data_IF_716934980673
#
_entry.id   IF_716934980673
#
_cell.length_a   1.000
_cell.length_b   1.000
_cell.length_c   1.000
_cell.angle_alpha   90.00
_cell.angle_beta   90.00
_cell.angle_gamma   90.00
#
_symmetry.space_group_name_H-M   'P 1'
#
loop_
_entity.id
_entity.type
_entity.pdbx_description
1 polymer ?
#
# COMPACT_ATOMS: atom_id res chain seq x y z
N UNK A 1 23.04 18.46 0.14
CA UNK A 1 21.88 17.93 0.23
C UNK A 1 22.22 16.10 0.00
N UNK A 2 22.20 15.83 1.46
CA UNK A 2 22.56 14.30 1.27
C UNK A 2 21.76 12.66 1.83
N UNK A 3 20.65 14.07 2.31
CA UNK A 3 19.52 13.51 2.92
C UNK A 3 18.06 12.78 2.03
N UNK A 4 18.11 11.46 1.93
CA UNK A 4 16.90 10.76 1.64
C UNK A 4 15.64 10.59 2.58
N UNK A 5 14.79 10.96 2.39
CA UNK A 5 13.68 10.74 2.53
C UNK A 5 12.25 10.17 2.23
N UNK A 6 12.02 8.92 3.12
CA UNK A 6 10.69 8.23 2.55
C UNK A 6 9.36 8.60 3.57
N UNK A 7 8.94 8.30 2.93
CA UNK A 7 7.13 8.63 3.55
C UNK A 7 6.47 7.28 3.40
N UNK A 8 5.69 7.51 4.36
CA UNK A 8 4.71 5.97 4.54
C UNK A 8 3.80 6.25 5.84
N UNK A 9 2.20 5.99 5.17
CA UNK A 9 1.46 6.55 5.67
C UNK A 9 0.45 5.06 5.97
N UNK A 10 0.90 3.83 5.56
CA UNK A 10 0.37 2.45 5.55
C UNK A 10 1.62 1.82 5.62
N UNK A 11 1.14 0.53 6.32
CA UNK A 11 2.28 -0.54 6.71
C UNK A 11 3.31 -1.17 5.21
N UNK A 12 1.56 -1.09 3.60
CA UNK A 12 2.25 -1.54 2.90
C UNK A 12 3.14 -0.56 2.15
N UNK A 13 3.30 0.52 2.27
CA UNK A 13 4.15 1.79 1.71
C UNK A 13 5.43 1.39 2.30
N UNK A 14 5.58 1.29 3.67
CA UNK A 14 6.94 0.53 4.51
C UNK A 14 7.49 -0.64 4.01
N UNK A 15 6.47 -1.38 3.76
CA UNK A 15 7.26 -3.03 2.81
C UNK A 15 7.52 -2.20 1.41
N UNK A 16 7.03 -1.58 0.30
CA UNK A 16 7.64 -1.63 -0.43
C UNK A 16 9.07 -0.58 -0.50
N UNK A 17 8.94 0.69 0.46
CA UNK A 17 10.52 1.24 0.33
C UNK A 17 11.17 0.37 0.98
N UNK A 18 11.28 -0.49 1.75
CA UNK A 18 12.50 -1.24 2.35
C UNK A 18 12.91 -2.11 0.75
N UNK A 19 11.93 -2.33 -0.25
CA UNK A 19 12.24 -3.00 -1.32
C UNK A 19 12.63 -2.47 -2.46
N UNK A 20 12.66 -0.60 -2.53
CA UNK A 20 12.59 -0.32 -3.48
C UNK A 20 14.52 -0.12 -3.88
N UNK A 21 15.41 -0.70 -2.44
CA UNK A 21 16.92 -1.03 -2.57
C UNK A 21 17.69 0.61 -2.76
N UNK A 22 18.58 0.64 -1.74
CA UNK A 22 19.56 1.72 -1.37
C UNK A 22 20.71 1.53 -2.66
N UNK A 23 19.82 2.97 -3.76
CA UNK A 23 20.95 3.38 -4.60
C UNK A 23 22.38 3.55 -4.23
N UNK A 24 22.20 4.74 -3.32
CA UNK A 24 23.45 5.08 -2.87
C UNK A 24 24.56 4.95 -1.53
N UNK A 25 24.94 4.60 -0.97
CA UNK A 25 25.36 4.09 -0.02
C UNK A 25 25.87 5.06 1.20
N UNK A 26 26.40 6.92 0.50
CA UNK A 26 26.32 7.83 1.22
C UNK A 26 25.51 8.73 1.62
N UNK A 27 23.98 8.49 1.16
CA UNK A 27 22.94 9.49 1.75
C UNK A 27 22.75 8.48 2.85
N UNK A 28 22.25 9.95 4.04
CA UNK A 28 21.37 9.80 5.35
C UNK A 28 19.84 9.45 4.51
N UNK A 29 19.37 7.88 5.70
CA UNK A 29 18.29 7.43 4.93
C UNK A 29 17.35 7.84 5.83
N UNK A 30 16.28 8.64 5.64
CA UNK A 30 15.49 9.12 7.24
C UNK A 30 13.99 8.84 6.68
N UNK A 31 13.37 7.99 7.42
CA UNK A 31 11.71 7.18 7.30
C UNK A 31 11.08 8.44 8.09
N UNK A 32 9.87 8.69 7.35
CA UNK A 32 9.04 9.28 8.45
C UNK A 32 7.29 8.59 7.96
N UNK A 33 7.27 7.88 9.15
CA UNK A 33 5.80 7.36 9.43
C UNK A 33 5.01 8.44 9.93
N UNK A 34 3.36 8.51 9.40
CA UNK A 34 2.21 9.15 9.47
C UNK A 34 1.34 8.80 10.59
N UNK A 35 0.72 9.17 11.18
CA UNK A 35 -0.05 8.71 12.28
C UNK A 35 -1.41 8.08 11.81
N UNK A 36 -1.53 8.26 9.96
CA UNK A 36 -2.81 8.17 9.40
C UNK A 36 -3.41 6.43 9.68
N UNK A 37 -2.74 5.61 9.74
CA UNK A 37 -3.42 4.25 10.16
C UNK A 37 -3.60 3.81 11.33
N UNK A 38 -4.26 2.49 11.98
CA UNK A 38 -4.49 2.17 13.05
C UNK A 38 -2.93 1.89 13.80
N UNK A 39 -3.12 1.83 15.25
CA UNK A 39 -1.58 1.76 15.93
C UNK A 39 -0.31 2.38 15.22
N UNK A 40 -0.29 3.32 13.85
CA UNK A 40 0.77 3.55 13.50
C UNK A 40 2.09 4.34 14.71
N UNK A 41 1.52 4.82 15.75
CA UNK A 41 2.66 4.94 16.83
C UNK A 41 3.12 3.63 17.62
N UNK A 42 2.92 2.60 17.54
CA UNK A 42 2.76 1.43 17.91
C UNK A 42 3.72 0.86 16.94
N UNK A 43 3.46 0.90 15.63
CA UNK A 43 4.00 0.67 14.52
C UNK A 43 5.71 1.14 14.79
N UNK A 44 5.51 2.86 14.31
CA UNK A 44 6.94 3.58 14.46
C UNK A 44 7.79 3.18 15.58
N UNK A 45 7.24 2.75 17.13
CA UNK A 45 8.48 2.43 18.07
C UNK A 45 8.87 0.76 17.44
N UNK A 46 7.80 0.49 17.02
CA UNK A 46 8.30 -1.33 16.75
C UNK A 46 9.52 -1.32 15.91
N UNK A 47 9.90 -0.55 14.65
CA UNK A 47 10.66 -0.38 13.01
C UNK A 47 11.40 0.10 14.19
N UNK A 48 11.78 1.35 14.87
CA UNK A 48 12.82 2.19 15.36
C UNK A 48 13.26 0.92 16.33
N UNK A 49 12.80 0.05 17.04
CA UNK A 49 13.44 -1.13 17.78
C UNK A 49 14.34 -2.33 17.14
N UNK A 50 13.77 -2.65 15.86
CA UNK A 50 13.63 -4.22 15.43
C UNK A 50 14.32 -3.59 13.86
N UNK A 51 13.99 -2.60 13.39
CA UNK A 51 14.78 -2.20 12.33
C UNK A 51 16.36 -1.40 12.22
N UNK A 52 16.91 -1.35 11.95
CA UNK A 52 18.23 -1.04 11.90
C UNK A 52 18.59 -0.12 10.62
N UNK A 53 17.85 -0.34 9.30
CA UNK A 53 18.27 -0.08 8.17
C UNK A 53 18.13 1.66 8.12
N UNK A 54 17.49 2.36 8.78
CA UNK A 54 17.24 3.64 8.71
C UNK A 54 18.46 4.44 9.33
N UNK A 55 18.73 5.77 9.78
CA UNK A 55 19.80 6.55 10.00
C UNK A 55 18.63 7.09 10.80
N UNK A 56 17.92 7.67 10.70
CA UNK A 56 16.75 8.68 11.62
C UNK A 56 15.13 7.54 10.85
N UNK A 57 14.38 7.44 12.32
CA UNK A 57 12.85 6.82 11.96
C UNK A 57 12.17 8.07 12.67
N UNK A 58 11.07 9.01 11.88
CA UNK A 58 10.49 10.12 12.70
C UNK A 58 8.81 9.90 12.45
N UNK A 59 7.96 10.47 13.24
CA UNK A 59 7.10 10.03 13.70
C UNK A 59 6.33 11.65 13.54
N UNK A 60 5.30 11.53 12.42
CA UNK A 60 4.43 12.93 12.41
C UNK A 60 3.17 12.72 12.47
N UNK A 61 1.88 13.16 13.24
CA UNK A 61 0.45 12.82 13.73
C UNK A 61 -0.08 13.28 11.87
N UNK A 62 0.26 13.99 11.27
CA UNK A 62 -0.67 14.76 9.88
C UNK A 62 0.56 15.05 9.09
N UNK A 63 0.13 15.55 7.82
CA UNK A 63 0.37 16.29 6.59
C UNK A 63 1.09 17.29 7.02
N UNK A 64 0.30 18.28 8.29
CA UNK A 64 0.69 19.37 7.71
C UNK A 64 2.30 19.44 9.06
N UNK A 65 2.72 18.58 9.59
CA UNK A 65 3.75 18.08 10.07
C UNK A 65 4.93 17.87 9.64
N UNK A 66 4.60 17.20 8.45
CA UNK A 66 5.59 16.72 7.29
C UNK A 66 6.28 17.82 6.57
N UNK A 67 4.77 18.77 6.11
CA UNK A 67 4.87 19.79 5.01
C UNK A 67 6.06 21.00 5.78
N UNK A 68 5.50 20.98 6.71
CA UNK A 68 6.60 22.20 7.57
C UNK A 68 8.02 21.57 7.91
N UNK A 69 8.35 20.22 7.90
CA UNK A 69 9.70 19.68 8.04
C UNK A 69 10.30 19.61 6.32
N UNK A 70 9.42 18.80 5.72
CA UNK A 70 10.27 19.11 4.31
C UNK A 70 9.98 20.77 4.11
N UNK A 71 9.67 21.88 4.38
CA UNK A 71 9.94 23.14 4.43
C UNK A 71 11.33 23.63 4.95
N UNK A 72 11.52 23.06 6.15
CA UNK A 72 12.71 23.80 6.73
C UNK A 72 14.06 22.62 6.66
N UNK A 73 13.61 21.48 6.09
CA UNK A 73 14.82 20.40 5.79
C UNK A 73 14.91 20.35 4.30
N UNK A 74 15.56 21.22 3.58
CA UNK A 74 16.07 20.49 2.18
C UNK A 74 16.93 19.25 1.83
N UNK A 75 16.35 18.32 1.43
CA UNK A 75 16.80 16.80 0.98
C UNK A 75 17.07 16.84 -0.59
N UNK A 76 17.98 15.46 -0.76
CA UNK A 76 17.99 15.41 -1.88
C UNK A 76 17.51 14.53 -2.28
N UNK A 77 16.64 13.23 -2.14
CA UNK A 77 15.99 12.44 -2.75
C UNK A 77 14.23 12.40 -1.58
N UNK A 78 13.35 12.87 -2.57
CA UNK A 78 11.90 12.14 -2.00
C UNK A 78 11.48 10.98 -1.99
N UNK A 79 11.02 10.09 -1.47
CA UNK A 79 10.12 8.87 -1.82
C UNK A 79 8.68 9.06 -1.33
N UNK A 80 7.93 9.30 -2.24
CA UNK A 80 5.99 9.40 -1.61
C UNK A 80 5.53 7.94 -2.81
N UNK A 81 4.08 7.86 -1.96
CA UNK A 81 3.30 7.18 -2.75
C UNK A 81 2.57 7.71 -4.13
N UNK A 82 2.17 9.04 -3.52
CA UNK A 82 1.58 9.86 -4.44
C UNK A 82 2.44 11.08 -5.20
N UNK A 83 2.32 11.34 -6.26
CA UNK A 83 2.89 12.28 -6.92
C UNK A 83 2.20 13.75 -7.63
N UNK A 84 0.51 13.65 -6.53
CA UNK A 84 -0.15 14.24 -7.25
C UNK A 84 -0.64 15.33 -6.12
N UNK A 85 0.75 15.93 -5.26
CA UNK A 85 0.50 17.14 -4.56
C UNK A 85 0.60 18.78 -4.92
N UNK A 86 0.40 19.53 -5.27
CA UNK A 86 0.45 21.00 -5.33
C UNK A 86 1.43 21.51 -4.80
N UNK A 87 1.47 20.82 -3.15
CA UNK A 87 2.33 21.33 -2.14
C UNK A 87 4.02 20.58 -2.95
N UNK A 88 4.02 19.75 -3.18
CA UNK A 88 5.27 19.87 -3.73
C UNK A 88 5.74 20.48 -4.80
N UNK A 89 4.96 21.00 -5.79
CA UNK A 89 5.22 22.12 -6.43
C UNK A 89 5.83 23.12 -6.83
N UNK A 90 5.79 23.62 -4.82
CA UNK A 90 5.86 24.48 -3.90
C UNK A 90 7.34 24.51 -3.58
N UNK A 91 7.60 23.15 -3.08
CA UNK A 91 8.74 22.67 -2.32
C UNK A 91 9.87 22.35 -3.37
N UNK A 92 9.31 22.00 -4.55
CA UNK A 92 10.25 21.97 -5.60
C UNK A 92 11.01 23.50 -5.79
N UNK A 93 10.08 24.43 -6.35
CA UNK A 93 10.15 25.64 -6.57
C UNK A 93 11.12 26.67 -5.68
N UNK A 94 11.05 26.03 -4.30
CA UNK A 94 11.91 26.26 -3.34
C UNK A 94 13.07 25.30 -3.42
N UNK A 95 13.59 24.70 -3.80
CA UNK A 95 14.38 23.54 -3.93
C UNK A 95 14.40 23.22 -2.90
N UNK A 96 13.72 22.49 -1.84
CA UNK A 96 13.61 21.14 -0.88
C UNK A 96 13.60 20.01 -0.82
N UNK A 97 13.82 19.58 -2.60
CA UNK A 97 14.44 19.00 -2.77
C UNK A 97 15.22 18.83 -4.16
N UNK A 98 15.68 18.08 -4.36
CA UNK A 98 16.36 17.62 -6.14
C UNK A 98 15.83 16.53 -6.51
N UNK A 99 15.59 15.53 -6.27
CA UNK A 99 14.41 13.88 -6.78
C UNK A 99 13.65 14.12 -6.41
N UNK A 100 12.92 13.35 -6.83
CA UNK A 100 11.82 12.52 -6.22
C UNK A 100 11.06 11.47 -7.30
N UNK A 101 11.05 10.71 -6.34
CA UNK A 101 10.70 9.21 -6.60
C UNK A 101 9.10 8.70 -6.29
N UNK A 102 8.14 8.42 -6.98
CA UNK A 102 7.16 7.61 -6.70
C UNK A 102 7.43 6.34 -6.71
N UNK A 103 6.78 5.37 -5.86
CA UNK A 103 6.37 3.78 -5.45
C UNK A 103 5.45 3.32 -5.58
N UNK A 104 4.91 2.25 -6.10
CA UNK A 104 3.71 1.60 -5.84
C UNK A 104 2.60 1.30 -5.18
N UNK A 105 1.86 1.79 -4.90
CA UNK A 105 0.66 1.07 -3.45
C UNK A 105 -0.17 0.09 -4.11
N UNK A 106 -0.41 -0.02 -5.53
CA UNK A 106 -1.33 -1.24 -5.66
C UNK A 106 -1.39 -1.09 -7.46
N UNK A 107 -2.64 -1.39 -7.69
CA UNK A 107 -3.24 -1.49 -9.34
C UNK A 107 -3.64 -0.07 -9.65
N UNK A 108 -3.91 0.78 -8.91
CA UNK A 108 -3.97 2.04 -8.79
C UNK A 108 -2.97 3.14 -9.38
N UNK A 109 -1.58 2.53 -9.67
CA UNK A 109 -0.53 2.92 -10.29
C UNK A 109 -0.62 2.86 -11.72
N UNK A 110 -1.51 2.07 -12.30
CA UNK A 110 -1.47 0.87 -13.03
C UNK A 110 -2.70 2.00 -14.43
N UNK A 111 -3.39 2.83 -13.71
CA UNK A 111 -4.86 3.20 -14.06
C UNK A 111 -4.18 4.06 -15.29
N UNK A 112 -5.74 3.91 -15.90
CA UNK A 112 -5.90 5.18 -17.44
C UNK A 112 -6.47 5.80 -17.36
N UNK A 113 -7.26 5.92 -16.24
CA UNK A 113 -8.12 7.13 -15.83
C UNK A 113 -7.79 8.51 -15.10
N UNK A 114 -8.15 9.53 -15.43
CA UNK A 114 -7.62 10.99 -14.85
C UNK A 114 -7.59 11.12 -13.30
N UNK A 115 -6.53 10.95 -12.81
CA UNK A 115 -6.07 11.43 -11.26
C UNK A 115 -7.14 12.65 -11.16
N UNK A 116 -6.53 13.52 -12.21
CA UNK A 116 -7.00 14.60 -11.84
C UNK A 116 -7.98 15.39 -12.70
N UNK A 117 -9.16 15.28 -11.81
CA UNK A 117 -10.60 15.47 -12.58
C UNK A 117 -10.69 17.27 -12.20
N UNK A 118 -10.19 17.94 -11.90
CA UNK A 118 -10.45 19.46 -11.45
C UNK A 118 -10.75 20.05 -12.71
N UNK A 119 -11.58 20.93 -12.56
CA UNK A 119 -12.35 22.07 -13.71
C UNK A 119 -12.01 23.88 -13.02
N UNK A 120 -11.87 24.07 -14.02
CA UNK A 120 -11.15 25.77 -13.78
C UNK A 120 -9.86 26.53 -13.38
N UNK A 121 -9.99 27.22 -12.24
CA UNK A 121 -9.13 27.60 -11.72
C UNK A 121 -8.28 26.54 -10.88
N UNK A 122 -9.50 25.67 -10.26
CA UNK A 122 -8.29 24.57 -9.69
C UNK A 122 -7.03 23.86 -10.55
N UNK A 123 -7.70 23.53 -11.67
CA UNK A 123 -7.12 22.84 -12.87
C UNK A 123 -5.78 23.91 -13.54
N UNK A 124 -6.13 25.11 -13.70
CA UNK A 124 -4.78 25.74 -13.91
C UNK A 124 -4.06 25.89 -12.96
N UNK A 125 -4.02 25.93 -11.31
CA UNK A 125 -3.17 25.46 -10.68
C UNK A 125 -2.39 24.30 -10.46
N UNK A 126 -3.10 23.43 -10.53
CA UNK A 126 -2.88 21.83 -10.57
C UNK A 126 -1.47 22.33 -11.76
N UNK A 127 -2.12 22.72 -12.57
CA UNK A 127 -0.86 22.11 -14.08
C UNK A 127 0.28 23.28 -13.72
N UNK A 128 -0.07 24.29 -13.13
CA UNK A 128 1.05 25.28 -13.26
C UNK A 128 2.16 24.97 -11.82
N UNK A 129 1.93 23.92 -10.93
CA UNK A 129 2.39 23.41 -10.00
C UNK A 129 2.52 21.72 -10.44
N UNK A 130 2.89 21.70 -11.81
CA UNK A 130 3.36 20.45 -11.90
C UNK A 130 2.36 18.61 -11.70
N UNK A 131 1.11 19.14 -11.21
CA UNK A 131 0.30 17.73 -11.13
C UNK A 131 0.08 17.66 -12.48
N UNK A 132 0.27 16.46 -12.38
CA UNK A 132 -0.33 15.09 -13.94
C UNK A 132 -1.91 14.86 -14.04
N UNK A 133 -2.41 14.81 -15.15
CA UNK A 133 -3.45 13.89 -15.32
C UNK A 133 -3.67 12.75 -15.03
N UNK A 134 -2.23 11.94 -14.81
CA UNK A 134 -2.57 10.56 -14.17
C UNK A 134 -1.51 10.33 -12.90
N UNK A 135 -1.59 9.56 -12.14
CA UNK A 135 -0.51 8.88 -10.97
C UNK A 135 0.85 8.98 -11.82
N UNK A 136 1.74 9.52 -11.17
CA UNK A 136 3.20 9.42 -12.20
C UNK A 136 3.39 10.01 -13.16
N UNK A 137 2.73 11.16 -13.13
CA UNK A 137 2.74 12.04 -14.68
C UNK A 137 3.10 13.72 -13.79
N UNK A 138 2.95 13.95 -12.72
CA UNK A 138 3.46 15.19 -12.02
C UNK A 138 4.88 15.50 -12.39
N UNK A 139 5.23 16.91 -13.35
CA UNK A 139 6.57 17.46 -13.81
C UNK A 139 7.92 16.98 -12.97
N UNK A 140 7.70 17.04 -11.50
CA UNK A 140 8.58 17.07 -10.70
C UNK A 140 9.00 15.78 -10.71
N UNK A 141 8.51 14.78 -10.62
CA UNK A 141 9.24 13.39 -10.60
C UNK A 141 10.01 13.09 -11.73
N UNK A 142 11.41 12.12 -11.29
CA UNK A 142 12.71 11.50 -11.64
C UNK A 142 12.12 10.50 -11.92
N UNK A 143 11.23 9.56 -11.49
CA UNK A 143 10.87 8.54 -11.87
C UNK A 143 9.79 7.74 -11.14
N UNK A 144 9.81 6.40 -11.46
CA UNK A 144 8.73 5.24 -10.46
C UNK A 144 9.45 4.07 -10.12
N UNK A 145 8.81 3.65 -9.02
CA UNK A 145 9.36 2.32 -8.51
C UNK A 145 8.05 1.27 -8.56
N UNK A 146 7.92 0.10 -9.19
CA UNK A 146 6.86 -0.65 -9.62
C UNK A 146 7.33 -2.16 -9.44
N UNK A 147 6.23 -2.66 -9.94
CA UNK A 147 6.12 -3.85 -9.50
C UNK A 147 5.88 -4.72 -11.04
N UNK A 148 5.27 -4.02 -11.58
CA UNK A 148 4.65 -4.37 -13.30
C UNK A 148 5.67 -2.86 -14.08
N UNK A 149 6.75 -2.85 -14.15
CA UNK A 149 6.90 -1.68 -15.07
C UNK A 149 6.69 -2.23 -16.59
N UNK A 150 7.01 -3.04 -17.05
CA UNK A 150 6.43 -3.56 -18.70
C UNK A 150 4.84 -3.33 -18.56
N UNK A 151 4.51 -3.74 -18.06
CA UNK A 151 2.90 -3.35 -18.20
C UNK A 151 2.66 -2.13 -17.87
N UNK A 152 3.17 -1.03 -17.22
CA UNK A 152 3.17 0.32 -16.97
C UNK A 152 3.07 1.08 -18.65
N UNK A 153 4.38 0.62 -19.35
CA UNK A 153 5.17 0.87 -20.31
C UNK A 153 4.15 0.65 -21.45
N UNK A 154 3.67 -0.39 -21.33
CA UNK A 154 2.29 -0.91 -22.15
C UNK A 154 0.85 -0.40 -22.09
N UNK A 155 0.54 0.09 -20.79
CA UNK A 155 -0.54 1.46 -20.57
C UNK A 155 -0.18 2.50 -20.59
N UNK A 156 1.01 2.87 -20.59
CA UNK A 156 1.43 4.20 -21.29
C UNK A 156 2.65 4.68 -22.21
N UNK A 157 2.46 3.86 -23.80
CA UNK A 157 4.07 4.09 -24.22
C UNK A 157 4.30 5.44 -24.42
N UNK A 158 3.67 6.46 -24.33
CA UNK A 158 4.72 7.91 -23.83
C UNK A 158 5.19 8.37 -22.85
N UNK A 159 5.19 7.58 -21.72
CA UNK A 159 5.60 7.48 -20.53
C UNK A 159 7.62 8.01 -20.61
N UNK A 160 7.54 9.17 -20.33
CA UNK A 160 9.08 10.38 -20.67
C UNK A 160 9.74 9.53 -19.04
N UNK A 161 9.52 9.29 -18.23
CA UNK A 161 10.26 9.23 -16.91
C UNK A 161 10.87 8.03 -16.89
N UNK A 162 12.47 7.40 -15.77
CA UNK A 162 12.22 6.40 -15.36
C UNK A 162 11.52 5.58 -14.92
N UNK A 163 11.44 4.03 -15.60
CA UNK A 163 10.89 3.49 -14.37
C UNK A 163 11.66 2.27 -13.80
N UNK A 164 11.61 1.91 -12.50
CA UNK A 164 12.41 0.93 -12.13
C UNK A 164 11.49 -0.06 -12.00
N UNK A 165 12.21 -1.42 -11.46
CA UNK A 165 11.28 -1.94 -10.75
C UNK A 165 11.90 -2.14 -9.16
N UNK A 166 11.29 -2.66 -8.38
CA UNK A 166 11.54 -3.09 -6.99
C UNK A 166 12.53 -4.20 -7.19
N UNK A 167 13.60 -3.94 -5.75
CA UNK A 167 14.98 -5.01 -6.04
C UNK A 167 14.33 -6.84 -5.72
N UNK A 168 13.01 -7.07 -5.52
CA UNK A 168 12.19 -8.24 -4.90
C UNK A 168 10.71 -8.34 -5.54
N UNK A 169 10.42 -9.41 -6.96
CA UNK A 169 8.45 -9.78 -6.65
C UNK A 169 8.30 -9.53 -5.45
N UNK A 170 6.66 -8.95 -5.41
CA UNK A 170 6.06 -8.95 -4.65
C UNK A 170 5.92 -10.17 -3.50
N UNK A 171 5.42 -11.65 -3.98
CA UNK A 171 5.70 -12.24 -3.06
C UNK A 171 6.80 -12.98 -2.53
N UNK A 172 7.79 -13.06 -3.39
CA UNK A 172 8.83 -13.59 -2.84
C UNK A 172 9.70 -12.22 -1.64
N UNK A 173 9.02 -11.34 -1.65
CA UNK A 173 10.07 -10.34 -0.52
C UNK A 173 8.59 -10.62 0.58
N UNK A 174 7.81 -10.42 0.21
CA UNK A 174 6.87 -10.82 1.74
C UNK A 174 7.32 -11.59 2.37
N UNK A 175 7.69 -13.15 1.80
CA UNK A 175 8.29 -14.37 1.90
C UNK A 175 9.17 -13.79 3.32
N UNK A 176 10.39 -13.09 2.46
CA UNK A 176 11.54 -12.77 2.97
C UNK A 176 11.38 -11.57 4.26
N UNK A 177 10.46 -10.94 4.22
CA UNK A 177 9.73 -9.69 5.19
C UNK A 177 9.25 -10.55 6.61
N UNK A 178 8.31 -11.05 6.37
CA UNK A 178 7.27 -11.92 7.21
C UNK A 178 7.59 -11.85 8.42
N UNK A 179 8.46 -12.52 8.75
CA UNK A 179 9.50 -12.24 10.60
C UNK A 179 9.55 -11.15 10.80
N UNK A 180 10.17 -9.97 9.92
CA UNK A 180 10.11 -8.81 10.52
C UNK A 180 9.33 -7.70 10.88
N UNK A 181 8.08 -8.33 10.24
CA UNK A 181 6.97 -7.80 10.30
C UNK A 181 5.92 -8.19 11.07
N UNK A 182 6.27 -9.21 11.69
CA UNK A 182 5.21 -9.80 12.93
C UNK A 182 5.70 -8.90 14.13
N UNK A 183 7.12 -9.07 14.28
CA UNK A 183 7.70 -7.75 15.15
C UNK A 183 6.91 -6.19 15.53
N UNK A 184 6.59 -5.68 13.72
CA UNK A 184 5.91 -4.42 14.00
C UNK A 184 4.75 -4.43 13.96
N UNK A 185 3.54 -5.97 14.00
CA UNK A 185 2.11 -5.48 14.01
C UNK A 185 1.47 -6.71 14.53
N UNK A 186 0.07 -6.60 15.14
CA UNK A 186 -0.21 -7.21 15.79
C UNK A 186 -1.69 -7.93 15.01
N UNK A 187 -2.18 -9.41 16.25
CA UNK A 187 -3.41 -8.99 15.44
C UNK A 187 -3.81 -10.61 14.54
N UNK A 188 -2.87 -11.14 14.35
CA UNK A 188 -2.12 -12.10 13.84
C UNK A 188 -1.53 -13.72 14.12
N UNK A 189 -1.87 -13.10 15.64
CA UNK A 189 -1.18 -14.33 16.50
C UNK A 189 -1.61 -15.49 16.40
N UNK A 190 -3.63 -15.70 16.50
CA UNK A 190 -4.35 -16.19 16.16
C UNK A 190 -4.12 -17.37 14.98
N UNK A 191 -4.03 -16.61 13.79
CA UNK A 191 -3.55 -17.37 12.17
C UNK A 191 -2.54 -18.10 12.09
N UNK A 192 -1.90 -17.75 12.97
CA UNK A 192 -0.20 -18.71 12.87
C UNK A 192 -0.52 -20.34 13.49
N UNK A 193 -1.67 -20.47 14.21
CA UNK A 193 -2.28 -21.78 14.62
C UNK A 193 -3.21 -22.00 13.79
N UNK A 194 -3.88 -21.80 12.79
CA UNK A 194 -4.75 -22.04 11.72
C UNK A 194 -4.24 -22.97 10.78
N UNK A 195 -4.28 -24.30 11.09
CA UNK A 195 -3.87 -25.30 10.31
C UNK A 195 -4.81 -26.00 9.31
N UNK A 196 -4.71 -25.98 7.90
CA UNK A 196 -5.98 -27.65 7.02
C UNK A 196 -6.99 -27.30 7.78
N UNK A 197 -7.43 -25.76 7.50
CA UNK A 197 -8.74 -25.50 7.54
C UNK A 197 -9.49 -25.14 6.18
N UNK A 198 -10.73 -24.82 6.04
CA UNK A 198 -11.37 -23.86 5.29
C UNK A 198 -11.82 -22.58 5.72
N UNK A 199 -11.14 -21.92 5.08
CA UNK A 199 -11.02 -20.20 6.10
C UNK A 199 -11.95 -18.99 5.12
N UNK A 200 -12.76 -18.70 5.21
CA UNK A 200 -13.55 -17.30 4.69
C UNK A 200 -12.86 -15.97 5.68
N UNK A 201 -12.10 -14.97 4.26
CA UNK A 201 -11.76 -13.71 4.77
C UNK A 201 -12.20 -12.67 3.73
N UNK A 202 -12.82 -11.87 4.72
CA UNK A 202 -13.36 -10.53 4.10
C UNK A 202 -12.53 -9.36 4.18
N UNK A 203 -12.31 -8.98 3.01
CA UNK A 203 -11.38 -7.90 3.04
C UNK A 203 -12.38 -6.58 2.56
N UNK A 204 -12.29 -5.63 4.02
CA UNK A 204 -13.50 -4.19 3.88
C UNK A 204 -12.83 -3.26 2.93
N UNK A 205 -13.81 -2.78 2.16
CA UNK A 205 -12.87 -1.18 1.73
C UNK A 205 -13.16 -0.08 2.50
N UNK A 206 -12.34 0.88 2.37
CA UNK A 206 -12.72 2.33 3.13
C UNK A 206 -13.84 2.17 3.84
N UNK A 207 -15.07 2.03 3.28
CA UNK A 207 -16.72 1.82 4.03
C UNK A 207 -16.96 0.40 3.52
N UNK A 208 -17.66 -0.21 5.03
CA UNK A 208 -17.78 -1.43 5.33
C UNK A 208 -19.44 -1.73 4.96
N UNK A 209 -19.24 -3.19 3.43
CA UNK A 209 -20.57 -3.68 3.09
C UNK A 209 -21.33 -4.24 3.65
N UNK A 210 -22.34 -3.80 4.40
CA UNK A 210 -23.02 -4.71 5.28
C UNK A 210 -23.90 -5.95 4.33
N UNK A 211 -24.13 -5.58 3.38
CA UNK A 211 -24.70 -6.88 2.56
C UNK A 211 -23.70 -7.77 2.16
N UNK A 212 -22.38 -7.67 2.40
CA UNK A 212 -21.62 -8.69 1.87
C UNK A 212 -21.36 -9.61 3.81
N UNK A 213 -21.40 -8.46 4.70
CA UNK A 213 -21.38 -8.92 5.93
C UNK A 213 -22.75 -10.14 6.21
N UNK A 214 -23.90 -9.25 5.73
CA UNK A 214 -24.76 -10.36 6.03
C UNK A 214 -24.90 -11.73 5.05
N UNK A 215 -24.86 -11.57 3.82
CA UNK A 215 -24.30 -12.74 3.01
C UNK A 215 -23.20 -13.96 3.57
N UNK A 216 -22.14 -13.71 3.90
CA UNK A 216 -20.82 -14.34 4.85
C UNK A 216 -21.68 -14.76 6.34
N UNK A 217 -22.57 -14.00 7.02
CA UNK A 217 -23.41 -14.77 7.86
C UNK A 217 -24.34 -16.02 8.00
N UNK A 218 -24.73 -15.59 6.26
CA UNK A 218 -25.65 -16.70 6.03
C UNK A 218 -24.34 -18.18 5.71
N UNK A 219 -23.39 -17.83 5.10
CA UNK A 219 -23.22 -18.83 4.69
C UNK A 219 -21.46 -19.49 5.39
N UNK A 220 -21.26 -18.75 7.30
CA UNK A 220 -20.34 -19.31 7.73
C UNK A 220 -20.00 -20.48 8.40
N UNK A 221 -21.26 -21.30 8.11
CA UNK A 221 -21.28 -22.56 8.18
C UNK A 221 -20.48 -23.14 6.97
N UNK A 222 -20.42 -22.95 6.14
CA UNK A 222 -19.43 -23.90 5.08
C UNK A 222 -17.77 -23.61 5.28
N UNK A 223 -17.63 -22.97 6.43
CA UNK A 223 -16.19 -22.35 7.27
C UNK A 223 -15.69 -23.25 8.14
N UNK A 224 -14.52 -23.30 8.31
CA UNK A 224 -14.38 -23.58 9.69
C UNK A 224 -14.06 -22.31 10.75
N UNK A 225 -13.43 -21.69 9.83
CA UNK A 225 -13.26 -19.91 10.36
C UNK A 225 -14.08 -18.93 9.30
N UNK A 226 -14.36 -17.78 9.57
CA UNK A 226 -14.44 -16.75 8.88
C UNK A 226 -14.26 -15.27 9.71
N UNK A 227 -13.52 -14.25 8.77
CA UNK A 227 -12.36 -13.42 9.46
C UNK A 227 -13.11 -12.56 8.76
N UNK A 228 -13.50 -10.98 9.46
CA UNK A 228 -13.38 -9.56 8.26
C UNK A 228 -11.89 -9.04 9.23
N UNK A 229 -11.47 -8.69 7.90
CA UNK A 229 -10.19 -7.68 8.15
C UNK A 229 -10.83 -6.78 7.61
N UNK A 230 -10.28 -5.53 8.14
CA UNK A 230 -10.60 -4.09 8.21
C UNK A 230 -10.02 -3.23 7.57
N UNK A 231 -10.49 -2.28 6.76
CA UNK A 231 -8.94 -1.49 5.51
C UNK A 231 -8.26 -0.59 7.11
N UNK A 232 -7.39 -0.45 6.87
CA UNK A 232 -6.43 0.39 8.35
C UNK A 232 -6.97 1.53 8.32
N UNK A 233 -7.85 2.31 7.71
CA UNK A 233 -8.41 3.80 8.23
C UNK A 233 -9.71 3.32 8.91
N UNK A 234 -10.63 2.40 9.12
CA UNK A 234 -11.55 2.00 10.09
C UNK A 234 -10.80 1.97 11.43
N UNK A 235 -11.49 3.20 12.14
CA UNK A 235 -11.63 3.08 13.56
C UNK A 235 -12.36 2.65 14.49
N UNK A 236 -13.61 2.67 13.80
CA UNK A 236 -14.81 2.59 14.73
C UNK A 236 -15.47 0.89 14.28
N UNK A 237 -16.15 0.28 15.47
CA UNK A 237 -16.33 -1.26 14.92
C UNK A 237 -17.23 -1.68 15.81
N UNK A 238 -18.08 -0.82 16.88
CA UNK A 238 -19.16 -1.47 17.41
C UNK A 238 -20.08 -2.19 16.87
N UNK A 239 -20.70 -1.62 15.93
CA UNK A 239 -21.77 -1.98 15.31
C UNK A 239 -21.59 -3.32 14.48
N UNK A 240 -20.14 -3.89 14.42
CA UNK A 240 -19.97 -5.18 13.31
C UNK A 240 -19.84 -6.56 14.54
N UNK A 241 -19.91 -6.63 15.67
CA UNK A 241 -20.18 -7.71 16.95
C UNK A 241 -21.64 -8.26 16.47
N UNK A 242 -22.72 -7.01 15.92
CA UNK A 242 -24.05 -8.04 16.02
C UNK A 242 -24.35 -8.87 14.86
N UNK A 243 -23.14 -9.22 13.96
CA UNK A 243 -22.67 -10.08 13.13
C UNK A 243 -22.40 -11.19 13.55
N UNK A 244 -21.77 -11.39 14.45
CA UNK A 244 -20.94 -12.89 15.25
C UNK A 244 -20.24 -13.22 14.40
N UNK A 245 -19.29 -12.01 13.53
CA UNK A 245 -18.27 -12.34 13.01
C UNK A 245 -16.87 -12.14 13.73
N UNK A 246 -16.07 -12.61 13.17
CA UNK A 246 -14.83 -12.44 13.92
C UNK A 246 -13.67 -11.17 13.47
N UNK A 247 -13.81 -10.41 13.74
CA UNK A 247 -13.31 -9.24 13.32
C UNK A 247 -12.29 -9.02 13.75
N UNK A 248 -11.01 -8.48 12.47
CA UNK A 248 -9.37 -8.64 12.62
C UNK A 248 -9.23 -7.02 12.83
N UNK A 249 -8.75 -6.52 13.79
CA UNK A 249 -8.58 -5.15 14.24
C UNK A 249 -7.16 -5.26 14.52
N UNK A 250 -6.36 -5.13 13.44
CA UNK A 250 -5.09 -4.69 13.59
C UNK A 250 -4.57 -4.10 12.24
N UNK A 251 -3.16 -3.63 12.34
CA UNK A 251 -2.03 -2.90 11.77
C UNK A 251 -1.37 -3.82 10.86
N UNK A 252 -2.10 -5.17 10.74
CA UNK A 252 -0.91 -5.73 10.02
C UNK A 252 -1.47 -6.09 8.59
N UNK A 253 -0.58 -6.01 7.45
CA UNK A 253 -1.21 -6.18 5.95
C UNK A 253 -1.69 -7.16 5.93
N UNK A 254 -2.64 -7.82 5.25
CA UNK A 254 -3.66 -8.61 4.61
C UNK A 254 -2.51 -9.58 3.86
N UNK A 255 -2.10 -9.37 3.00
CA UNK A 255 -0.97 -10.06 2.43
C UNK A 255 -0.15 -10.92 3.05
N UNK A 256 -0.01 -10.45 4.50
CA UNK A 256 1.10 -11.41 5.29
C UNK A 256 -0.13 -12.66 6.11
N UNK A 257 -1.23 -12.05 6.49
CA UNK A 257 -2.17 -13.01 6.78
C UNK A 257 -2.83 -14.08 5.99
N UNK A 258 -3.34 -13.48 4.73
CA UNK A 258 -3.23 -14.23 3.65
C UNK A 258 -1.67 -15.47 3.69
N UNK A 259 -0.63 -14.91 3.51
CA UNK A 259 0.75 -16.12 3.20
C UNK A 259 0.64 -16.71 4.38
N UNK A 260 0.24 -16.75 5.79
CA UNK A 260 0.68 -17.55 6.92
C UNK A 260 -0.67 -18.58 6.67
N UNK A 261 -1.76 -18.25 6.15
CA UNK A 261 -3.04 -19.29 6.13
C UNK A 261 -2.65 -20.15 4.74
N UNK A 262 -2.36 -20.03 3.82
CA UNK A 262 -1.71 -20.52 2.31
C UNK A 262 -0.62 -21.61 3.16
N UNK A 263 0.57 -20.91 3.84
CA UNK A 263 1.58 -21.96 3.64
C UNK A 263 1.44 -22.87 5.26
N UNK A 264 0.61 -22.22 6.13
CA UNK A 264 -0.47 -23.35 7.08
C UNK A 264 -1.31 -24.86 6.09
N UNK A 265 -1.29 -24.55 5.13
CA UNK A 265 -2.07 -25.64 4.55
C UNK A 265 -3.56 -25.36 4.58
N UNK A 266 -4.01 -23.94 4.34
CA UNK A 266 -5.67 -24.07 4.29
C UNK A 266 -5.95 -23.94 3.24
N UNK A 267 -7.35 -24.11 3.41
CA UNK A 267 -8.19 -23.72 2.15
C UNK A 267 -8.60 -22.28 2.06
N UNK A 268 -8.37 -21.09 1.31
CA UNK A 268 -8.71 -19.91 1.38
C UNK A 268 -9.72 -18.87 0.67
N UNK A 269 -10.65 -18.95 0.88
CA UNK A 269 -11.52 -17.97 0.23
C UNK A 269 -11.50 -16.60 0.86
N UNK A 270 -11.47 -15.66 -0.40
CA UNK A 270 -10.96 -14.57 -0.25
C UNK A 270 -11.84 -13.13 -0.82
N UNK A 271 -12.79 -12.89 0.26
CA UNK A 271 -14.38 -11.96 -0.33
C UNK A 271 -13.27 -10.76 -0.36
N UNK A 272 -13.70 -9.67 -1.57
CA UNK A 272 -13.21 -8.28 -1.84
C UNK A 272 -13.66 -7.35 -2.70
N UNK A 273 -13.85 -6.10 -2.26
CA UNK A 273 -14.64 -5.30 -3.31
C UNK A 273 -12.99 -4.31 -4.28
N UNK A 274 -12.46 -5.55 -5.46
CA UNK A 274 -11.57 -4.80 -5.64
C UNK A 274 -10.05 -4.42 -5.18
N UNK A 275 -10.21 -5.32 -4.16
CA UNK A 275 -8.55 -5.19 -3.46
C UNK A 275 -7.39 -5.59 -4.19
N UNK A 276 -6.39 -4.70 -4.08
CA UNK A 276 -5.14 -5.04 -4.83
C UNK A 276 -4.23 -6.06 -3.72
N UNK A 277 -4.49 -6.34 -2.60
CA UNK A 277 -4.14 -7.38 -1.71
C UNK A 277 -4.00 -8.87 -1.98
N UNK A 278 -5.09 -9.10 -2.81
CA UNK A 278 -5.70 -10.27 -3.68
C UNK A 278 -4.94 -10.68 -4.78
N UNK A 279 -4.54 -9.61 -5.60
CA UNK A 279 -4.02 -10.12 -7.14
C UNK A 279 -2.55 -10.90 -7.21
N UNK A 280 -2.16 -10.90 -6.08
CA UNK A 280 -0.88 -11.51 -6.07
C UNK A 280 -0.90 -12.82 -5.20
N UNK A 281 -2.14 -13.22 -5.24
CA UNK A 281 -2.39 -14.98 -4.53
C UNK A 281 -3.58 -15.59 -5.36
N UNK A 282 -3.94 -14.72 -6.81
CA UNK A 282 -5.24 -15.44 -7.48
C UNK A 282 -5.33 -16.68 -7.71
N UNK A 283 -4.29 -17.55 -8.02
CA UNK A 283 -3.73 -18.86 -8.37
C UNK A 283 -4.06 -19.53 -6.99
N UNK A 284 -3.76 -19.41 -5.69
CA UNK A 284 -3.56 -20.06 -4.79
C UNK A 284 -4.50 -19.98 -3.70
N UNK A 285 -5.58 -19.07 -4.11
CA UNK A 285 -7.01 -18.88 -2.81
C UNK A 285 -8.42 -18.90 -4.39
N UNK A 286 -9.45 -19.16 -3.53
CA UNK A 286 -10.81 -19.07 -4.26
C UNK A 286 -11.12 -17.34 -3.66
N UNK A 287 -10.99 -16.96 -5.06
CA UNK A 287 -10.39 -14.97 -5.03
C UNK A 287 -12.87 -14.81 -5.46
N UNK A 288 -13.31 -14.33 -4.21
CA UNK A 288 -14.66 -13.76 -4.58
C UNK A 288 -14.89 -12.27 -4.52
N UNK A 289 -14.89 -11.80 -5.74
CA UNK A 289 -14.75 -10.55 -5.55
C UNK A 289 -15.81 -10.17 -5.70
N UNK A 290 -16.46 -9.02 -5.17
CA UNK A 290 -17.82 -8.60 -4.96
C UNK A 290 -17.90 -7.00 -5.20
N UNK A 291 -17.06 -6.79 -5.62
CA UNK A 291 -17.02 -5.13 -5.96
C UNK A 291 -17.69 -4.78 -7.52
N UNK A 292 -18.02 -3.89 -7.86
CA UNK A 292 -18.16 -3.41 -9.40
C UNK A 292 -17.07 -4.02 -10.31
N UNK A 293 -17.14 -4.50 -11.27
CA UNK A 293 -15.85 -4.74 -12.64
C UNK A 293 -15.06 -3.71 -12.66
N UNK A 294 -13.84 -3.96 -12.45
CA UNK A 294 -12.94 -2.68 -12.44
C UNK A 294 -11.54 -2.69 -13.52
N UNK A 295 -11.64 -2.76 -14.70
CA UNK A 295 -10.98 -3.00 -16.01
C UNK A 295 -9.40 -2.98 -15.55
N UNK A 296 -8.82 -1.74 -14.68
CA UNK A 296 -7.07 -1.55 -14.52
C UNK A 296 -7.21 -2.82 -13.37
N UNK A 297 -8.02 -3.41 -12.56
CA UNK A 297 -7.90 -4.38 -11.39
C UNK A 297 -7.47 -5.75 -12.66
N UNK A 298 -8.78 -5.96 -13.49
CA UNK A 298 -8.77 -7.28 -14.52
C UNK A 298 -7.26 -7.39 -15.45
N UNK A 299 -7.06 -5.86 -15.94
CA UNK A 299 -5.70 -6.20 -16.66
C UNK A 299 -4.56 -6.59 -15.73
N UNK A 300 -4.04 -5.70 -14.41
CA UNK A 300 -3.42 -6.58 -13.15
C UNK A 300 -3.63 -7.84 -13.22
N UNK A 301 -4.27 -8.28 -12.64
CA UNK A 301 -4.71 -9.64 -12.49
C UNK A 301 -4.16 -10.45 -13.41
N UNK A 302 -4.71 -10.42 -14.93
CA UNK A 302 -4.70 -11.07 -16.05
C UNK A 302 -3.13 -10.95 -15.86
N UNK A 303 -2.42 -10.24 -15.91
CA UNK A 303 -0.74 -9.68 -16.14
C UNK A 303 0.18 -11.08 -15.03
N UNK A 304 -0.49 -10.82 -14.32
CA UNK A 304 0.33 -11.28 -13.16
C UNK A 304 0.11 -12.99 -13.27
N UNK A 305 -1.03 -13.23 -13.87
CA UNK A 305 -1.76 -14.76 -13.76
C UNK A 305 -0.59 -14.92 -15.19
N UNK A 306 -0.64 -14.42 -15.97
CA UNK A 306 0.21 -14.56 -17.50
C UNK A 306 1.52 -14.90 -17.14
N UNK A 307 2.19 -14.81 -16.14
CA UNK A 307 3.90 -14.16 -15.66
C UNK A 307 4.04 -15.56 -14.81
N UNK A 308 3.26 -16.58 -14.41
CA UNK A 308 3.85 -17.49 -13.38
C UNK A 308 4.52 -16.93 -12.48
N UNK A 309 4.38 -16.05 -12.25
CA UNK A 309 5.32 -14.77 -10.91
C UNK A 309 5.02 -15.91 -9.40
#
# INVERSE_FOLDING_TARGET
MDTDIYICSKPLQYFNVRNIGYGNASSKKVLIILGHFRDAELFFHQVKTFDDTWNDILYFKDLFHLDLYLFFHPVNTLFVEVDASFVYGIFFKLSRFKRMYMFEEGFGSYRRDRFDNSKGLKNIINKLTGVGDHIGFSKFLTGQFLYLPDLYRSQFPGYSKSLKSFQKPFVKRLREELPLFLNFSTGYEEFLSVKNKSVGIYLTNHQINVNILKALDKEKNDFDYVYVKLHPHIKKTEDLYQYGLKIVQSNIMVEFLILILLDNGNKLSVFHENSTSVIWFQDRIINKNMGQPFEEYDIVASYIQSKEL
#
